data_IF_130229106024
#
_entry.id   IF_130229106024
#
_cell.length_a   1.000
_cell.length_b   1.000
_cell.length_c   1.000
_cell.angle_alpha   90.00
_cell.angle_beta   90.00
_cell.angle_gamma   90.00
#
_symmetry.space_group_name_H-M   'P 1'
#
loop_
_entity.id
_entity.type
_entity.pdbx_description
1 polymer ?
#
# COMPACT_ATOMS: atom_id res chain seq x y z
N UNK A 1 12.30 -14.84 -14.52
CA UNK A 1 12.65 -13.20 -13.87
C UNK A 1 14.14 -12.44 -14.53
N UNK A 2 14.14 -11.16 -14.93
CA UNK A 2 15.40 -11.01 -15.07
C UNK A 2 16.48 -10.14 -14.51
N UNK A 3 17.76 -10.06 -14.39
CA UNK A 3 18.53 -10.25 -13.36
C UNK A 3 18.67 -9.14 -12.71
N UNK A 4 17.99 -7.78 -12.99
CA UNK A 4 17.78 -6.39 -12.46
C UNK A 4 16.85 -6.54 -10.97
N UNK A 5 15.38 -7.39 -12.13
CA UNK A 5 14.72 -7.71 -11.02
C UNK A 5 14.93 -8.78 -9.86
N UNK A 6 15.69 -9.88 -10.20
CA UNK A 6 16.09 -10.38 -9.13
C UNK A 6 17.31 -9.60 -8.11
N UNK A 7 18.01 -8.50 -8.56
CA UNK A 7 18.90 -8.18 -7.91
C UNK A 7 18.24 -7.30 -7.04
N UNK A 8 16.87 -6.29 -7.47
CA UNK A 8 16.02 -6.03 -7.05
C UNK A 8 14.97 -5.98 -5.57
N UNK A 9 15.29 -7.47 -6.03
CA UNK A 9 14.33 -8.39 -4.61
C UNK A 9 15.80 -8.31 -3.10
N UNK A 10 16.43 -8.83 -3.93
CA UNK A 10 17.48 -9.35 -3.08
C UNK A 10 17.61 -7.86 -2.33
N UNK A 11 18.40 -6.62 -2.82
CA UNK A 11 18.40 -5.61 -2.15
C UNK A 11 17.01 -4.89 -1.40
N UNK A 12 15.89 -4.93 -2.04
CA UNK A 12 14.64 -5.02 -1.39
C UNK A 12 14.60 -5.66 0.05
N UNK A 13 14.81 -7.40 0.04
CA UNK A 13 14.79 -7.94 1.22
C UNK A 13 15.71 -7.40 2.54
N UNK A 14 17.04 -7.07 1.76
CA UNK A 14 18.06 -6.71 2.58
C UNK A 14 17.94 -5.42 3.91
N UNK A 15 17.20 -4.43 2.75
CA UNK A 15 16.98 -3.33 3.49
C UNK A 15 15.51 -3.02 4.20
N UNK A 16 14.48 -3.97 4.00
CA UNK A 16 12.86 -4.84 4.41
C UNK A 16 13.51 -5.23 6.03
N UNK A 17 14.41 -6.36 5.68
CA UNK A 17 15.05 -6.77 7.30
C UNK A 17 16.22 -6.43 8.12
N UNK A 18 16.72 -5.54 7.43
CA UNK A 18 17.64 -5.17 7.65
C UNK A 18 19.08 -6.33 8.03
N UNK A 19 18.86 -6.86 6.77
CA UNK A 19 20.03 -8.29 7.21
C UNK A 19 20.77 -8.27 5.94
N UNK A 20 22.08 -9.39 6.06
CA UNK A 20 22.64 -9.43 5.04
C UNK A 20 22.42 -10.29 4.20
N UNK A 21 23.11 -10.08 3.11
CA UNK A 21 22.42 -10.45 1.68
C UNK A 21 23.13 -12.32 1.27
N UNK A 22 22.64 -13.07 1.47
CA UNK A 22 23.23 -14.57 1.51
C UNK A 22 23.15 -14.39 -0.26
N UNK A 23 22.44 -14.52 -1.10
CA UNK A 23 22.40 -14.72 -2.44
C UNK A 23 23.29 -13.40 -3.39
N UNK A 24 24.33 -13.42 -3.34
CA UNK A 24 25.85 -12.38 -4.15
C UNK A 24 25.33 -13.08 -5.75
N UNK A 25 24.69 -13.77 -6.71
CA UNK A 25 24.66 -14.08 -7.91
C UNK A 25 24.41 -13.55 -8.70
N UNK A 26 23.53 -12.14 -8.01
CA UNK A 26 23.18 -11.16 -9.34
C UNK A 26 23.99 -9.99 -9.74
N UNK A 27 25.40 -10.17 -9.29
CA UNK A 27 26.41 -9.33 -8.81
C UNK A 27 28.22 -9.99 -9.38
N UNK A 28 28.65 -9.42 -10.18
CA UNK A 28 28.60 -8.06 -10.04
C UNK A 28 27.53 -6.88 -11.02
N UNK A 29 26.95 -5.97 -11.32
CA UNK A 29 26.12 -5.15 -11.93
C UNK A 29 27.05 -4.29 -13.01
N UNK A 30 26.72 -4.37 -14.30
CA UNK A 30 27.08 -2.87 -14.96
C UNK A 30 26.63 -1.87 -15.05
N UNK A 31 27.34 -0.83 -15.20
CA UNK A 31 26.97 0.62 -15.06
C UNK A 31 25.37 0.68 -15.53
N UNK A 32 24.58 0.39 -16.79
CA UNK A 32 23.38 0.19 -17.22
C UNK A 32 22.63 -0.15 -16.42
N UNK A 33 22.60 -1.40 -16.05
CA UNK A 33 21.98 -2.81 -14.74
C UNK A 33 21.82 -2.09 -13.82
N UNK A 34 22.99 -1.25 -13.08
CA UNK A 34 22.60 -0.56 -11.94
C UNK A 34 21.73 0.54 -12.31
N UNK A 35 21.92 1.33 -12.99
CA UNK A 35 21.03 2.38 -13.47
C UNK A 35 19.54 1.92 -13.82
N UNK A 36 19.13 0.82 -14.27
CA UNK A 36 17.78 0.09 -14.55
C UNK A 36 17.67 -0.27 -13.20
N UNK A 37 18.08 -0.73 -12.15
CA UNK A 37 17.70 -0.90 -10.44
C UNK A 37 17.21 0.56 -9.99
N UNK A 38 18.22 1.02 -10.10
CA UNK A 38 17.63 2.21 -9.43
C UNK A 38 16.32 3.39 -10.11
N UNK A 39 15.74 2.88 -11.68
CA UNK A 39 14.55 2.97 -11.85
C UNK A 39 13.65 2.33 -11.81
N UNK A 40 13.77 0.96 -11.53
CA UNK A 40 12.52 0.08 -11.53
C UNK A 40 12.52 0.38 -9.68
N UNK A 41 13.20 0.78 -9.13
CA UNK A 41 13.29 0.97 -7.26
C UNK A 41 12.38 2.46 -7.28
N UNK A 42 12.14 3.29 -7.97
CA UNK A 42 11.41 4.53 -8.36
C UNK A 42 10.00 3.89 -8.41
N UNK A 43 9.77 3.45 -9.70
CA UNK A 43 8.63 2.40 -10.20
C UNK A 43 7.71 1.63 -9.10
N UNK A 44 8.70 1.47 -8.42
CA UNK A 44 8.06 0.41 -7.15
C UNK A 44 7.50 1.17 -6.13
N UNK A 45 8.13 2.15 -5.41
CA UNK A 45 8.04 3.24 -4.70
C UNK A 45 9.17 2.25 -3.20
N UNK A 46 9.86 2.18 -3.89
CA UNK A 46 11.18 1.39 -2.51
C UNK A 46 12.22 1.33 -2.95
N UNK A 47 12.53 3.08 -2.95
CA UNK A 47 14.29 3.91 -3.00
C UNK A 47 14.61 3.64 -1.94
N UNK A 48 14.05 4.32 -1.33
CA UNK A 48 14.88 4.03 0.32
C UNK A 48 15.21 3.00 1.23
N UNK A 49 14.17 1.63 1.03
CA UNK A 49 14.85 0.49 1.23
C UNK A 49 15.64 -0.28 0.75
N UNK A 50 15.05 -0.07 -0.99
CA UNK A 50 16.84 -1.14 -1.59
C UNK A 50 17.76 -0.08 -1.26
N UNK A 51 18.33 1.40 -0.90
CA UNK A 51 19.17 1.78 -0.63
C UNK A 51 19.61 1.61 0.33
N UNK A 52 18.80 1.26 1.17
CA UNK A 52 19.17 0.94 2.37
C UNK A 52 19.96 -0.52 2.48
N UNK A 53 19.53 -1.43 1.70
CA UNK A 53 19.27 -2.76 0.93
C UNK A 53 20.87 -3.14 0.35
N UNK A 54 21.60 -1.67 -0.33
CA UNK A 54 22.98 -1.17 -0.46
C UNK A 54 23.74 -1.51 0.01
N UNK A 55 23.69 -1.25 1.63
CA UNK A 55 24.71 -0.60 2.66
C UNK A 55 25.02 -2.21 2.73
N UNK A 56 23.92 -3.60 2.48
CA UNK A 56 24.54 -4.67 3.06
C UNK A 56 25.53 -5.28 1.90
N UNK A 57 26.02 -4.72 1.08
CA UNK A 57 26.53 -5.69 -0.43
C UNK A 57 28.29 -5.51 0.29
N UNK A 58 29.12 -5.92 -0.56
CA UNK A 58 30.27 -5.84 -0.23
C UNK A 58 31.04 -4.51 -1.10
N UNK A 59 31.36 -3.75 -0.99
CA UNK A 59 32.23 -2.66 -1.44
C UNK A 59 32.18 -2.72 -3.10
N UNK A 60 32.92 -4.17 -3.39
CA UNK A 60 33.37 -4.11 -4.90
C UNK A 60 32.06 -4.37 -5.48
N UNK A 61 31.04 -4.67 -4.87
CA UNK A 61 29.78 -4.71 -5.92
C UNK A 61 28.89 -3.41 -6.06
N UNK A 62 29.48 -2.70 -5.27
CA UNK A 62 28.59 -1.01 -5.12
C UNK A 62 28.21 -0.65 -6.55
N UNK A 63 27.38 0.34 -6.54
CA UNK A 63 27.31 1.24 -8.02
C UNK A 63 28.49 2.17 -7.66
N UNK A 64 28.64 2.64 -9.40
CA UNK A 64 29.19 4.19 -9.01
C UNK A 64 29.43 5.18 -8.28
N UNK A 65 29.96 5.75 -7.56
CA UNK A 65 30.08 7.20 -6.54
C UNK A 65 28.73 8.27 -7.20
N UNK A 66 29.06 8.69 -8.55
CA UNK A 66 27.88 9.28 -8.97
C UNK A 66 26.35 8.92 -8.66
N UNK A 67 26.38 7.67 -9.45
CA UNK A 67 25.11 6.56 -8.60
C UNK A 67 24.39 7.08 -7.52
N UNK A 68 25.53 6.35 -6.27
CA UNK A 68 25.26 6.19 -5.42
C UNK A 68 25.43 7.76 -4.64
N UNK A 69 25.76 8.31 -5.00
CA UNK A 69 25.84 9.58 -4.53
C UNK A 69 24.16 10.44 -4.86
N UNK A 70 23.52 10.38 -5.76
CA UNK A 70 22.21 10.76 -6.05
C UNK A 70 21.44 9.84 -5.74
N UNK A 71 21.56 8.47 -5.70
CA UNK A 71 20.50 7.09 -4.38
C UNK A 71 20.28 7.99 -2.90
N UNK A 72 21.64 8.09 -2.68
CA UNK A 72 21.93 9.18 -1.39
C UNK A 72 21.00 10.17 -1.25
N UNK A 73 21.17 11.39 -1.97
CA UNK A 73 20.33 12.49 -1.88
C UNK A 73 18.73 12.07 -2.49
N UNK A 74 18.14 11.18 -3.42
CA UNK A 74 17.07 10.96 -3.39
C UNK A 74 16.43 10.57 -1.86
N UNK A 75 16.83 9.55 -1.41
CA UNK A 75 16.80 8.97 -0.36
C UNK A 75 16.58 9.67 0.98
N UNK A 76 17.52 10.56 1.00
CA UNK A 76 17.17 12.19 1.77
C UNK A 76 16.09 12.96 1.86
N UNK A 77 15.39 13.40 0.48
CA UNK A 77 14.64 13.94 0.35
C UNK A 77 13.34 12.85 0.28
N UNK A 78 12.82 11.55 0.50
CA UNK A 78 12.12 11.01 1.05
C UNK A 78 11.74 11.11 2.10
N UNK A 79 12.82 10.99 3.34
CA UNK A 79 13.31 11.37 4.85
C UNK A 79 12.53 12.23 5.12
N UNK A 80 13.37 13.74 4.65
CA UNK A 80 12.64 15.18 4.55
C UNK A 80 10.93 15.37 4.41
N UNK A 81 10.76 14.35 2.99
CA UNK A 81 9.08 14.34 3.24
C UNK A 81 8.73 13.74 4.16
N UNK A 82 9.01 12.92 4.49
CA UNK A 82 8.30 11.91 5.80
C UNK A 82 8.58 12.64 7.01
N UNK A 83 9.24 13.14 7.19
CA UNK A 83 9.25 14.33 8.71
C UNK A 83 8.39 15.52 8.45
N UNK A 84 8.49 15.79 7.22
CA UNK A 84 7.18 17.17 6.77
C UNK A 84 5.72 16.45 6.73
N UNK A 85 5.62 15.50 6.32
CA UNK A 85 4.00 14.87 6.65
C UNK A 85 3.77 14.40 7.76
N UNK A 86 4.50 13.78 8.98
CA UNK A 86 4.19 13.58 10.76
C UNK A 86 4.29 14.66 11.33
N UNK A 87 4.68 16.05 10.46
CA UNK A 87 4.45 16.97 11.23
C UNK A 87 3.38 17.28 11.20
N UNK A 88 2.82 17.23 9.24
CA UNK A 88 1.27 17.92 9.31
C UNK A 88 0.18 16.77 9.48
N UNK A 89 0.46 15.55 10.25
CA UNK A 89 -0.11 14.64 10.84
C UNK A 89 -0.34 15.07 11.90
N UNK A 90 0.78 15.33 12.72
CA UNK A 90 0.43 15.97 14.28
C UNK A 90 -0.45 17.26 14.61
N UNK A 91 -0.21 18.24 13.32
CA UNK A 91 -0.89 19.08 13.31
C UNK A 91 -2.42 18.83 12.98
N UNK A 92 -2.78 18.18 12.23
CA UNK A 92 -3.99 18.12 11.91
C UNK A 92 -4.97 17.27 12.62
N UNK A 93 -4.52 15.87 13.34
CA UNK A 93 -4.85 15.64 14.60
C UNK A 93 -4.93 16.06 15.81
N UNK A 94 -4.58 17.21 15.94
CA UNK A 94 -4.48 17.77 17.20
C UNK A 94 -5.22 18.95 16.94
N UNK A 95 -5.96 19.60 15.72
CA UNK A 95 -7.11 20.45 15.57
C UNK A 95 -8.23 19.47 15.17
N UNK A 96 -7.95 18.49 14.77
CA UNK A 96 -9.52 17.08 14.46
C UNK A 96 -10.06 17.05 15.96
N UNK A 97 -8.74 16.69 16.91
CA UNK A 97 -8.96 16.20 18.89
C UNK A 97 -9.86 17.28 19.47
N UNK A 98 -8.87 18.68 18.94
CA UNK A 98 -9.53 19.74 19.60
C UNK A 98 -10.81 20.21 19.49
N UNK A 99 -11.17 19.92 18.41
CA UNK A 99 -12.92 20.25 17.35
C UNK A 99 -13.55 18.77 17.67
N UNK A 100 -13.51 18.28 18.62
CA UNK A 100 -14.16 16.94 19.13
C UNK A 100 -14.00 16.57 17.77
N UNK A 101 -13.51 16.07 17.09
CA UNK A 101 -13.48 14.96 15.59
C UNK A 101 -12.29 13.64 15.85
N UNK A 102 -12.53 12.27 15.69
CA UNK A 102 -11.52 11.28 15.96
C UNK A 102 -11.36 10.98 14.73
N UNK A 103 -10.55 11.37 14.34
CA UNK A 103 -9.96 9.90 13.06
C UNK A 103 -9.41 9.01 13.26
N UNK A 104 -9.84 8.21 12.14
CA UNK A 104 -8.73 6.84 12.09
C UNK A 104 -7.52 7.07 11.18
N UNK A 105 -6.01 6.76 11.60
CA UNK A 105 -5.36 6.69 10.15
C UNK A 105 -5.13 5.61 10.06
N UNK A 106 -5.36 5.20 8.43
CA UNK A 106 -5.81 3.90 7.84
C UNK A 106 -4.13 3.84 7.19
N UNK A 107 -3.73 4.20 6.50
CA UNK A 107 -2.50 3.73 6.43
C UNK A 107 -1.15 4.40 6.25
N UNK A 108 -0.59 5.04 5.46
CA UNK A 108 0.51 5.75 5.33
C UNK A 108 1.74 5.60 6.83
N UNK A 109 1.98 7.18 7.33
CA UNK A 109 2.68 6.87 8.57
C UNK A 109 2.10 5.66 9.46
N UNK A 110 0.64 5.32 9.72
CA UNK A 110 0.28 4.28 10.41
C UNK A 110 1.19 3.09 10.26
N UNK A 111 1.24 2.42 8.91
CA UNK A 111 1.99 1.60 8.68
C UNK A 111 3.66 1.85 8.55
N UNK A 112 4.07 3.00 8.23
CA UNK A 112 5.44 3.14 8.40
C UNK A 112 6.37 2.87 9.62
N UNK A 113 5.31 3.38 11.02
CA UNK A 113 5.71 2.84 12.29
C UNK A 113 6.09 1.10 12.35
N UNK A 114 5.61 0.39 11.34
CA UNK A 114 6.06 -1.10 11.92
C UNK A 114 7.16 -1.38 10.92
N UNK A 115 7.94 -0.37 10.50
CA UNK A 115 9.56 -0.34 9.68
C UNK A 115 10.24 -0.19 10.69
N UNK A 116 11.54 -0.98 10.91
CA UNK A 116 12.75 -0.60 11.83
C UNK A 116 13.41 1.13 11.23
N UNK A 117 13.28 1.55 9.90
CA UNK A 117 13.19 2.85 9.54
C UNK A 117 11.86 3.45 8.84
N UNK A 118 11.29 3.84 9.84
CA UNK A 118 9.95 4.69 9.25
C UNK A 118 10.14 5.36 7.56
N UNK A 119 11.11 6.30 8.05
CA UNK A 119 11.38 7.63 6.93
C UNK A 119 11.82 7.08 5.82
N UNK A 120 12.14 5.88 5.62
CA UNK A 120 12.53 5.04 4.31
C UNK A 120 11.09 4.68 3.66
N UNK A 121 10.27 4.49 4.37
CA UNK A 121 9.21 3.97 3.93
C UNK A 121 8.45 5.23 2.38
N UNK A 122 8.26 5.17 1.50
CA UNK A 122 7.63 6.51 0.59
C UNK A 122 6.23 6.30 0.92
N UNK A 123 5.75 7.42 2.03
CA UNK A 123 4.71 7.94 1.87
C UNK A 123 3.91 8.77 0.71
N UNK A 124 2.94 8.97 0.65
CA UNK A 124 1.96 9.36 -0.61
C UNK A 124 1.21 10.78 -0.17
N UNK A 125 0.58 10.28 0.87
CA UNK A 125 -0.81 10.84 1.35
C UNK A 125 -1.05 10.48 2.87
N UNK A 126 -1.59 11.75 3.67
CA UNK A 126 -2.55 10.89 5.00
C UNK A 126 -4.03 10.45 4.19
N UNK A 127 -4.02 9.78 5.20
CA UNK A 127 -5.36 8.77 4.91
C UNK A 127 -6.02 8.79 6.00
N UNK A 128 -7.13 9.14 6.26
CA UNK A 128 -8.12 9.39 7.52
C UNK A 128 -9.13 8.57 7.07
N UNK A 129 -9.84 7.84 8.02
CA UNK A 129 -11.47 7.16 8.06
C UNK A 129 -12.18 7.65 9.57
N UNK A 130 -13.28 7.88 9.14
CA UNK A 130 -14.29 8.39 10.15
C UNK A 130 -15.28 7.31 10.37
N UNK A 131 -15.48 7.01 11.85
CA UNK A 131 -16.33 5.57 12.27
C UNK A 131 -17.88 6.12 12.03
N UNK A 132 -18.18 7.17 11.78
CA UNK A 132 -19.62 7.85 11.51
C UNK A 132 -20.12 8.84 11.06
N UNK A 133 -20.73 8.94 10.02
CA UNK A 133 -21.13 10.06 8.82
C UNK A 133 -20.99 11.16 9.28
N UNK A 134 -21.93 11.23 10.58
CA UNK A 134 -21.44 12.29 11.37
C UNK A 134 -20.39 12.99 11.70
N UNK A 135 -19.28 12.11 12.12
CA UNK A 135 -17.50 12.58 12.21
C UNK A 135 -16.89 13.10 10.99
N UNK A 136 -17.39 12.48 9.74
CA UNK A 136 -17.00 12.64 8.43
C UNK A 136 -17.38 13.95 7.86
N UNK A 137 -18.81 14.30 7.64
CA UNK A 137 -19.47 15.67 7.88
C UNK A 137 -19.05 16.24 8.70
N UNK A 138 -19.07 16.25 9.93
CA UNK A 138 -18.12 17.47 10.98
C UNK A 138 -16.81 17.69 10.27
N UNK A 139 -15.53 16.37 10.28
CA UNK A 139 -14.32 16.87 9.87
C UNK A 139 -14.35 17.88 8.43
N UNK A 140 -15.04 17.06 7.59
CA UNK A 140 -15.15 18.00 5.95
C UNK A 140 -15.73 19.59 6.21
N UNK A 141 -16.81 19.55 7.28
CA UNK A 141 -17.17 20.97 7.20
C UNK A 141 -16.45 22.08 8.15
N UNK A 142 -15.03 21.63 8.96
CA UNK A 142 -13.90 21.93 9.43
C UNK A 142 -12.70 22.41 8.59
N UNK A 143 -12.53 21.30 7.42
CA UNK A 143 -11.71 21.36 6.38
C UNK A 143 -12.07 23.31 5.66
N UNK A 144 -13.80 23.47 5.28
CA UNK A 144 -14.56 23.99 4.44
C UNK A 144 -14.02 25.80 5.30
N UNK A 145 -14.55 25.42 6.66
CA UNK A 145 -14.51 26.85 7.51
C UNK A 145 -12.99 27.78 7.79
N UNK A 146 -12.21 26.21 7.51
CA UNK A 146 -10.55 27.21 7.15
C UNK A 146 -10.23 27.67 6.19
N UNK A 147 -11.26 27.60 4.75
CA UNK A 147 -11.15 28.09 3.67
C UNK A 147 -10.17 26.69 2.21
N UNK A 148 -10.19 25.68 2.93
CA UNK A 148 -9.84 24.25 2.44
C UNK A 148 -10.74 24.30 1.48
N UNK A 149 -10.30 23.81 0.08
CA UNK A 149 -10.66 23.42 -1.13
C UNK A 149 -10.86 21.93 -1.09
N UNK A 150 -11.76 21.24 -0.87
CA UNK A 150 -12.46 20.00 -0.28
C UNK A 150 -12.83 19.09 -2.09
N UNK A 151 -11.79 18.50 -2.47
CA UNK A 151 -12.66 18.03 -4.02
C UNK A 151 -12.90 16.17 -3.53
N UNK A 152 -14.48 16.38 -3.71
CA UNK A 152 -15.35 14.86 -3.52
C UNK A 152 -14.67 14.19 -4.63
N UNK A 153 -14.03 12.92 -4.35
CA UNK A 153 -14.27 12.19 -5.48
C UNK A 153 -15.35 11.14 -5.93
N UNK A 154 -15.36 10.25 -6.89
CA UNK A 154 -16.71 9.34 -7.04
C UNK A 154 -16.70 8.70 -6.32
N UNK A 155 -15.88 7.74 -5.65
CA UNK A 155 -16.93 7.19 -4.29
C UNK A 155 -16.46 8.05 -3.18
N UNK A 156 -17.28 9.06 -2.83
CA UNK A 156 -17.22 10.42 -1.99
C UNK A 156 -16.20 9.98 -0.75
N UNK A 157 -14.72 9.76 -1.35
CA UNK A 157 -13.88 10.48 -0.47
C UNK A 157 -13.45 11.90 -0.85
N UNK A 158 -13.30 12.80 -0.05
CA UNK A 158 -11.98 14.16 0.18
C UNK A 158 -11.11 14.01 0.17
N UNK A 159 -10.80 14.79 -0.77
CA UNK A 159 -9.14 14.73 -1.08
C UNK A 159 -8.88 16.67 -0.98
N UNK A 160 -7.65 17.01 -0.28
CA UNK A 160 -7.89 18.14 -0.10
C UNK A 160 -6.03 18.68 0.31
N UNK A 161 -5.47 19.76 0.12
CA UNK A 161 -3.85 20.33 0.52
C UNK A 161 -4.27 20.16 1.83
N UNK A 162 -3.29 20.32 3.06
CA UNK A 162 -3.11 20.74 4.44
C UNK A 162 -1.60 20.99 4.49
N UNK A 163 -0.68 21.99 4.97
CA UNK A 163 0.35 22.18 5.01
C UNK A 163 1.19 21.72 3.20
N UNK A 164 0.75 21.57 2.73
CA UNK A 164 1.62 21.38 1.15
C UNK A 164 1.58 19.80 1.13
N UNK A 165 0.69 18.82 2.14
CA UNK A 165 0.66 17.54 1.96
C UNK A 165 -0.63 17.05 1.60
N UNK A 166 -0.96 16.07 0.77
CA UNK A 166 -2.56 15.64 0.28
C UNK A 166 -3.02 14.49 1.26
N UNK A 167 -4.30 14.93 1.97
CA UNK A 167 -4.70 14.27 2.67
C UNK A 167 -5.99 13.59 1.96
N UNK A 168 -6.69 12.87 2.03
CA UNK A 168 -7.75 11.75 1.69
C UNK A 168 -8.29 11.76 2.82
N UNK A 169 -9.96 11.73 3.05
CA UNK A 169 -10.81 11.52 3.89
C UNK A 169 -11.59 10.75 3.42
N UNK A 170 -11.80 9.44 4.02
CA UNK A 170 -12.37 7.56 3.32
C UNK A 170 -13.50 8.13 3.98
N UNK A 171 -14.64 7.21 3.16
CA UNK A 171 -15.95 7.09 3.92
C UNK A 171 -15.91 5.57 4.25
N UNK A 172 -15.19 4.64 4.10
CA UNK A 172 -15.54 2.89 4.48
C UNK A 172 -13.61 3.02 5.03
N UNK A 173 -13.78 1.78 5.87
CA UNK A 173 -12.64 1.26 6.58
C UNK A 173 -12.36 0.29 5.21
N UNK A 174 -12.54 -0.65 5.33
CA UNK A 174 -12.84 -1.99 4.51
C UNK A 174 -13.33 -1.47 3.49
N UNK A 175 -12.48 -1.53 1.91
CA UNK A 175 -13.16 -1.44 0.88
C UNK A 175 -13.57 -2.59 -0.26
N UNK A 176 -14.61 -2.58 0.65
CA UNK A 176 -15.23 -4.22 -0.25
C UNK A 176 -16.64 -3.65 -1.20
N UNK A 177 -16.69 -4.41 -2.63
CA UNK A 177 -16.98 -3.95 -3.85
C UNK A 177 -18.61 -4.75 -3.57
N UNK A 178 -18.50 -6.17 -2.76
CA UNK A 178 -19.66 -6.76 -2.85
C UNK A 178 -20.63 -6.33 -2.05
N UNK A 179 -21.75 -6.06 -2.49
CA UNK A 179 -22.95 -5.43 -1.08
C UNK A 179 -23.71 -5.85 -0.21
N UNK A 180 -23.43 -7.50 -0.37
CA UNK A 180 -23.63 -8.37 0.57
C UNK A 180 -22.78 -8.65 1.94
N UNK A 181 -21.82 -8.13 1.54
CA UNK A 181 -20.44 -8.15 2.39
C UNK A 181 -20.15 -6.86 3.08
N UNK A 182 -20.86 -5.97 2.87
CA UNK A 182 -21.03 -4.35 3.22
C UNK A 182 -20.94 -4.03 5.38
N UNK A 183 -22.53 -4.95 5.25
CA UNK A 183 -22.63 -5.35 6.97
C UNK A 183 -21.55 -6.54 7.86
N UNK A 184 -21.06 -7.24 7.13
CA UNK A 184 -20.24 -8.55 7.34
C UNK A 184 -18.97 -7.47 7.93
N UNK A 185 -18.56 -6.32 6.52
CA UNK A 185 -17.43 -5.53 7.17
C UNK A 185 -17.39 -4.69 8.29
N UNK A 186 -18.73 -3.78 8.56
CA UNK A 186 -18.91 -3.23 9.91
C UNK A 186 -18.77 -3.78 10.95
N UNK A 187 -19.59 -5.15 10.96
CA UNK A 187 -19.62 -6.16 12.56
C UNK A 187 -18.43 -6.63 12.68
N UNK A 188 -17.07 -6.91 11.37
CA UNK A 188 -15.64 -6.74 12.31
C UNK A 188 -15.25 -5.67 12.69
N UNK A 189 -15.54 -4.49 11.97
CA UNK A 189 -15.14 -2.86 12.29
C UNK A 189 -15.49 -2.96 13.93
N UNK A 190 -16.64 -2.99 14.45
CA UNK A 190 -16.84 -2.62 15.74
C UNK A 190 -16.77 -4.03 16.79
N UNK A 191 -16.25 -5.74 16.14
CA UNK A 191 -15.71 -6.49 16.89
C UNK A 191 -14.33 -6.02 17.00
N UNK A 192 -13.67 -5.58 16.40
CA UNK A 192 -11.95 -5.64 16.37
C UNK A 192 -11.22 -4.84 16.94
N UNK A 193 -12.30 -3.23 16.43
CA UNK A 193 -12.19 -1.50 16.80
C UNK A 193 -10.98 -1.04 16.62
N UNK A 194 -10.20 -0.11 17.11
CA UNK A 194 -9.07 0.93 16.36
C UNK A 194 -8.23 0.63 18.22
N UNK A 195 -6.46 0.32 17.89
CA UNK A 195 -5.51 0.82 18.40
C UNK A 195 -5.14 2.31 18.66
N UNK A 196 -4.44 2.64 19.40
CA UNK A 196 -3.76 4.23 19.32
C UNK A 196 -2.17 4.12 19.41
N UNK A 197 -2.20 4.99 18.42
CA UNK A 197 -0.25 5.65 17.86
C UNK A 197 -0.07 6.54 18.84
N UNK A 198 0.94 6.85 19.03
CA UNK A 198 1.28 7.75 19.88
C UNK A 198 2.47 8.47 18.75
N UNK A 199 2.15 9.59 18.67
CA UNK A 199 2.83 10.87 17.50
C UNK A 199 3.73 11.40 18.49
N UNK A 200 5.03 11.67 17.91
CA UNK A 200 6.25 12.75 17.78
C UNK A 200 5.93 13.78 19.28
N UNK A 201 4.63 14.13 18.73
CA UNK A 201 4.00 15.15 19.40
C UNK A 201 3.44 14.96 20.69
N UNK A 202 3.42 13.74 21.14
CA UNK A 202 3.28 13.12 22.27
C UNK A 202 1.32 13.44 22.28
N UNK A 203 0.65 13.29 20.96
CA UNK A 203 -0.80 12.78 20.93
C UNK A 203 -1.09 11.78 20.55
N UNK A 204 -2.10 11.50 20.51
CA UNK A 204 -2.74 9.69 19.66
C UNK A 204 -3.68 10.10 19.15
N UNK A 205 -3.75 9.08 17.60
CA UNK A 205 -4.35 8.70 16.69
C UNK A 205 -4.72 7.50 17.05
N UNK A 206 -5.98 7.43 16.47
CA UNK A 206 -6.72 6.01 16.47
C UNK A 206 -6.38 5.61 14.81
N UNK A 207 -5.52 3.95 15.04
CA UNK A 207 -5.55 3.08 13.92
C UNK A 207 -6.00 1.92 13.88
N UNK A 208 -6.60 1.07 12.83
CA UNK A 208 -6.90 -0.17 12.73
C UNK A 208 -6.23 -0.82 13.85
N UNK A 209 -7.27 -1.56 14.16
CA UNK A 209 -6.81 -3.19 15.26
C UNK A 209 -5.75 -3.51 14.23
N UNK A 210 -4.79 -4.99 14.63
CA UNK A 210 -4.50 -5.82 14.06
C UNK A 210 -4.28 -6.70 12.54
N UNK A 211 -5.70 -7.20 13.30
CA UNK A 211 -6.86 -7.69 12.42
C UNK A 211 -7.55 -6.85 10.96
N UNK A 212 -7.87 -5.65 11.37
CA UNK A 212 -8.38 -4.97 10.80
C UNK A 212 -7.12 -4.11 9.78
N UNK A 213 -6.05 -4.04 10.38
CA UNK A 213 -5.17 -3.51 9.15
C UNK A 213 -4.81 -4.31 8.47
N UNK A 214 -4.64 -6.16 8.77
CA UNK A 214 -4.25 -6.78 7.94
C UNK A 214 -5.59 -6.86 6.55
N UNK A 215 -6.48 -7.05 7.20
CA UNK A 215 -7.71 -6.96 6.11
C UNK A 215 -7.44 -5.86 4.88
N UNK A 216 -7.42 -4.78 5.96
CA UNK A 216 -7.46 -3.28 5.07
C UNK A 216 -6.20 -3.38 4.05
N UNK A 217 -5.05 -3.74 4.48
CA UNK A 217 -4.35 -3.92 3.28
C UNK A 217 -3.98 -4.94 2.36
N UNK A 218 -4.89 -6.24 2.46
CA UNK A 218 -5.00 -6.75 1.92
C UNK A 218 -5.95 -7.15 0.65
N UNK A 219 -7.10 -6.29 0.99
CA UNK A 219 -8.29 -6.06 0.18
C UNK A 219 -7.67 -4.14 -1.09
N UNK A 220 -6.60 -3.55 -0.34
CA UNK A 220 -6.01 -2.46 -0.82
C UNK A 220 -5.00 -3.30 -1.91
N UNK A 221 -4.46 -4.41 -1.98
CA UNK A 221 -3.27 -4.74 -2.52
C UNK A 221 -4.40 -5.55 -3.85
N UNK A 222 -5.45 -6.00 -3.52
CA UNK A 222 -6.49 -6.75 -3.85
C UNK A 222 -7.23 -5.59 -5.28
N UNK A 223 -7.46 -4.59 -4.62
CA UNK A 223 -8.36 -3.60 -5.52
C UNK A 223 -7.15 -3.17 -6.42
N UNK A 224 -5.84 -2.80 -6.15
CA UNK A 224 -4.84 -2.77 -7.00
C UNK A 224 -4.46 -3.24 -7.87
N UNK A 225 -4.23 -4.50 -7.70
CA UNK A 225 -3.99 -5.87 -8.55
C UNK A 225 -5.45 -6.26 -9.87
N UNK A 226 -6.24 -5.38 -9.18
CA UNK A 226 -7.33 -6.06 -10.34
C UNK A 226 -7.93 -4.94 -11.27
N UNK A 227 -7.46 -3.63 -10.65
CA UNK A 227 -7.16 -2.27 -11.53
C UNK A 227 -5.77 -2.55 -12.42
N UNK A 228 -5.13 -1.22 -12.10
CA UNK A 228 -3.88 -0.67 -13.01
C UNK A 228 -2.67 -1.07 -12.91
N UNK A 229 -2.74 -1.99 -11.43
CA UNK A 229 -1.61 -2.41 -11.33
C UNK A 229 -0.93 -2.34 -9.11
N UNK A 230 0.02 -2.80 -9.01
CA UNK A 230 0.63 -2.59 -7.73
C UNK A 230 2.32 -2.59 -7.56
N UNK A 231 2.11 -1.52 -6.42
CA UNK A 231 4.04 -1.37 -5.86
C UNK A 231 4.62 -2.68 -5.06
N UNK A 232 5.61 -2.80 -5.22
CA UNK A 232 6.43 -3.29 -4.38
C UNK A 232 5.90 -2.82 -2.83
N UNK A 233 6.11 -1.34 -3.19
CA UNK A 233 6.15 -0.90 -1.47
C UNK A 233 4.95 -1.77 -0.50
N UNK A 234 3.65 -1.94 -0.90
CA UNK A 234 2.03 -1.94 -0.63
C UNK A 234 2.78 -3.42 -0.26
N UNK A 235 3.36 -4.61 -0.83
CA UNK A 235 4.16 -6.03 -0.30
C UNK A 235 4.44 -6.05 0.87
N UNK A 236 5.87 -4.68 0.79
CA UNK A 236 6.63 -4.71 1.79
C UNK A 236 5.71 -4.38 3.44
N UNK A 237 4.85 -3.16 2.77
CA UNK A 237 3.72 -3.03 3.98
C UNK A 237 3.18 -4.04 4.53
N UNK A 238 2.72 -5.01 3.74
CA UNK A 238 2.18 -6.29 4.02
C UNK A 238 2.98 -7.38 4.78
N UNK A 239 3.96 -7.82 4.36
CA UNK A 239 4.77 -8.23 5.33
C UNK A 239 5.98 -7.46 6.40
N UNK A 240 5.85 -6.64 6.14
CA UNK A 240 5.81 -5.75 7.94
C UNK A 240 4.91 -5.87 8.78
N UNK A 241 3.51 -5.49 8.43
CA UNK A 241 2.68 -5.77 9.08
C UNK A 241 2.22 -7.15 9.75
N UNK A 242 2.67 -8.32 8.75
CA UNK A 242 2.33 -9.92 9.13
C UNK A 242 3.41 -10.05 10.43
N UNK A 243 5.11 -9.15 10.21
CA UNK A 243 6.12 -9.69 10.83
C UNK A 243 5.57 -9.09 12.63
N UNK A 244 4.98 -7.57 12.49
CA UNK A 244 4.87 -6.98 13.97
C UNK A 244 4.08 -7.20 14.38
N UNK A 245 2.60 -7.83 13.93
CA UNK A 245 1.29 -7.74 14.34
C UNK A 245 0.96 -9.44 14.73
N UNK A 246 1.92 -10.28 13.89
CA UNK A 246 1.43 -11.76 14.25
C UNK A 246 1.12 -12.28 15.15
N UNK A 247 1.67 -11.63 17.09
CA UNK A 247 1.11 -12.16 18.30
C UNK A 247 -0.01 -12.16 18.27
N UNK A 248 -0.60 -10.71 17.94
CA UNK A 248 -1.98 -10.08 18.35
C UNK A 248 -3.42 -10.38 17.34
N UNK A 249 -2.84 -11.68 16.23
CA UNK A 249 -3.77 -11.99 15.24
C UNK A 249 -4.58 -13.86 15.24
N UNK A 250 -5.27 -13.92 16.09
CA UNK A 250 -5.30 -15.10 16.08
C UNK A 250 -5.62 -15.55 14.62
N UNK A 251 -4.92 -17.33 13.91
CA UNK A 251 -5.02 -17.35 12.57
C UNK A 251 -6.12 -18.00 12.35
N UNK A 252 -6.69 -18.97 13.47
CA UNK A 252 -8.38 -19.96 13.40
C UNK A 252 -9.20 -18.74 12.70
N UNK A 253 -9.47 -17.42 13.70
CA UNK A 253 -10.03 -16.40 13.23
C UNK A 253 -9.82 -15.78 12.00
N UNK A 254 -9.04 -15.37 11.68
CA UNK A 254 -8.57 -14.70 10.82
C UNK A 254 -8.53 -15.76 9.85
N UNK A 255 -8.52 -16.93 9.79
CA UNK A 255 -8.70 -18.19 8.02
C UNK A 255 -10.07 -17.64 8.07
N UNK A 256 -10.95 -17.77 9.20
CA UNK A 256 -12.60 -17.97 9.02
C UNK A 256 -12.89 -16.68 8.34
N UNK A 257 -12.67 -15.64 8.77
CA UNK A 257 -12.97 -14.12 7.78
C UNK A 257 -12.48 -13.99 6.74
N UNK A 258 -11.63 -14.34 6.49
CA UNK A 258 -10.96 -14.46 5.31
C UNK A 258 -11.72 -15.82 3.93
N UNK A 259 -12.34 -16.73 4.72
CA UNK A 259 -12.73 -17.82 4.08
C UNK A 259 -14.33 -17.02 4.00
N UNK A 260 -15.15 -16.54 4.71
CA UNK A 260 -16.07 -15.51 4.63
C UNK A 260 -16.33 -14.47 3.41
N UNK A 261 -15.26 -14.04 3.52
CA UNK A 261 -15.29 -13.15 2.43
C UNK A 261 -14.89 -13.67 1.44
N UNK A 262 -14.63 -14.71 0.69
CA UNK A 262 -14.34 -15.66 -0.31
C UNK A 262 -12.94 -14.78 -1.12
N UNK A 263 -12.51 -14.45 -0.27
CA UNK A 263 -10.98 -14.19 -0.51
C UNK A 263 -9.11 -15.63 0.09
N UNK A 264 -10.13 -16.48 -0.25
CA UNK A 264 -9.02 -17.44 0.31
C UNK A 264 -8.02 -17.69 -0.49
N UNK A 265 -8.06 -17.89 -1.89
CA UNK A 265 -6.72 -18.00 -3.02
C UNK A 265 -6.26 -17.07 -2.80
N UNK A 266 -6.93 -15.62 -3.02
CA UNK A 266 -6.27 -14.54 -2.79
C UNK A 266 -5.16 -14.31 -1.82
N UNK A 267 -5.75 -14.75 -0.40
CA UNK A 267 -4.72 -14.82 0.55
C UNK A 267 -3.66 -15.69 0.11
N UNK A 268 -3.90 -17.04 0.45
CA UNK A 268 -2.95 -18.33 -0.50
C UNK A 268 -1.74 -17.49 -1.09
N UNK A 269 -2.35 -16.31 -2.55
CA UNK A 269 -1.10 -15.73 -3.49
C UNK A 269 -0.29 -14.98 -2.76
N UNK A 270 -1.26 -14.09 -2.12
CA UNK A 270 -0.28 -13.12 -1.31
C UNK A 270 0.99 -13.62 -0.42
N UNK A 271 0.53 -14.26 0.56
CA UNK A 271 1.29 -15.42 1.31
C UNK A 271 2.55 -15.78 0.77
N UNK A 272 2.19 -16.44 -0.44
CA UNK A 272 3.07 -17.06 -1.33
C UNK A 272 4.60 -15.69 -2.45
N UNK A 273 3.74 -15.19 -2.28
CA UNK A 273 4.45 -13.91 -2.74
C UNK A 273 5.46 -13.51 -1.49
N UNK A 274 4.75 -13.09 -0.21
CA UNK A 274 5.60 -12.47 0.73
C UNK A 274 6.60 -13.41 1.29
N UNK A 275 6.00 -14.79 1.08
CA UNK A 275 7.69 -16.09 1.51
C UNK A 275 8.91 -15.72 0.62
N UNK A 276 8.43 -16.33 -0.63
CA UNK A 276 9.11 -15.94 -1.65
C UNK A 276 10.23 -14.95 -2.14
N UNK A 277 9.33 -13.76 -2.15
CA UNK A 277 9.98 -13.13 -2.95
C UNK A 277 10.55 -11.68 -1.70
N UNK A 278 9.64 -11.62 -0.65
CA UNK A 278 10.22 -11.00 0.41
C UNK A 278 10.88 -11.47 1.69
N UNK A 279 10.70 -12.38 1.88
CA UNK A 279 11.48 -13.61 2.52
C UNK A 279 10.88 -13.33 3.97
N UNK A 280 9.89 -12.99 3.82
CA UNK A 280 8.89 -13.06 5.68
C UNK A 280 8.68 -14.73 5.79
N UNK A 281 9.14 -14.62 7.09
CA UNK A 281 8.93 -16.54 7.57
C UNK A 281 7.83 -16.61 7.73
N UNK A 282 7.75 -18.05 7.37
CA UNK A 282 6.32 -18.62 7.16
C UNK A 282 5.44 -18.68 8.72
N UNK A 283 6.03 -18.56 9.43
CA UNK A 283 5.83 -18.47 10.90
C UNK A 283 5.13 -17.22 11.36
N UNK A 284 4.95 -16.11 10.93
CA UNK A 284 4.78 -14.47 10.88
C UNK A 284 3.60 -14.35 9.98
N UNK A 285 2.66 -15.85 9.33
CA UNK A 285 1.87 -15.37 8.18
C UNK A 285 0.92 -15.18 9.09
N UNK A 286 -0.71 -14.83 8.40
CA UNK A 286 -1.67 -14.96 9.19
C UNK A 286 -2.42 -15.77 9.66
N UNK A 287 -1.87 -17.16 9.07
CA UNK A 287 -2.28 -18.31 8.76
C UNK A 287 -1.16 -18.86 7.72
N UNK A 288 -0.93 -20.46 8.18
CA UNK A 288 0.19 -21.23 7.25
C UNK A 288 -0.35 -21.55 5.98
N UNK A 289 -1.27 -20.97 5.47
CA UNK A 289 -1.61 -21.46 4.01
C UNK A 289 -0.81 -20.82 2.54
N UNK A 290 -0.21 -21.06 1.86
CA UNK A 290 0.63 -20.49 1.09
C UNK A 290 0.14 -21.68 -0.65
N UNK A 291 -0.24 -20.85 -1.69
CA UNK A 291 -0.23 -21.09 -3.23
C UNK A 291 1.12 -21.68 -3.63
N UNK A 292 0.95 -22.97 -4.40
CA UNK A 292 2.20 -23.15 -5.03
C UNK A 292 2.60 -22.25 -5.86
N UNK A 293 2.43 -21.15 -6.69
CA UNK A 293 2.75 -20.76 -7.67
C UNK A 293 2.73 -18.89 -7.17
N UNK A 294 3.76 -17.68 -7.04
CA UNK A 294 3.79 -16.56 -6.50
C UNK A 294 3.53 -15.58 -7.82
N UNK A 295 3.86 -16.10 -9.63
CA UNK A 295 4.08 -15.72 -10.21
C UNK A 295 3.06 -15.12 -10.75
N UNK A 296 1.71 -15.10 -11.21
CA UNK A 296 0.46 -14.19 -11.58
C UNK A 296 0.27 -12.79 -10.72
N UNK A 297 0.78 -12.78 -9.20
CA UNK A 297 0.70 -11.49 -8.36
C UNK A 297 2.34 -10.38 -9.10
N UNK A 298 3.82 -11.22 -9.29
CA UNK A 298 4.57 -10.71 -9.89
C UNK A 298 4.67 -10.45 -11.43
N UNK A 299 3.86 -10.99 -11.78
CA UNK A 299 3.62 -10.34 -13.55
C UNK A 299 3.00 -9.13 -13.45
N UNK A 300 2.11 -9.11 -12.30
CA UNK A 300 0.86 -7.53 -12.22
C UNK A 300 2.10 -6.47 -11.79
N UNK A 301 3.00 -6.94 -10.58
CA UNK A 301 3.69 -6.05 -10.43
C UNK A 301 4.81 -5.08 -11.28
N UNK A 302 5.63 -6.19 -11.90
CA UNK A 302 5.96 -5.80 -13.21
C UNK A 302 5.48 -5.02 -14.53
N UNK A 303 4.80 -5.55 -14.57
CA UNK A 303 3.66 -4.79 -15.57
C UNK A 303 3.15 -3.21 -15.42
N UNK A 304 2.97 -3.42 -14.57
CA UNK A 304 2.07 -1.96 -13.81
C UNK A 304 2.92 -1.00 -13.18
N UNK A 305 3.94 -1.50 -12.25
CA UNK A 305 4.41 -0.80 -11.80
C UNK A 305 3.40 -0.05 -10.28
N UNK A 306 3.75 1.10 -9.57
CA UNK A 306 3.24 1.33 -8.53
C UNK A 306 1.68 2.39 -9.36
N UNK A 307 0.61 1.33 -9.24
CA UNK A 307 -0.62 2.23 -9.09
C UNK A 307 -0.62 2.13 -11.19
N UNK A 308 -0.32 1.42 -11.42
CA UNK A 308 0.10 1.11 -13.65
C UNK A 308 0.43 2.70 -14.00
N UNK A 309 1.11 3.41 -13.12
CA UNK A 309 1.81 4.64 -13.12
C UNK A 309 2.82 4.45 -14.71
N UNK A 310 3.29 3.56 -15.01
CA UNK A 310 4.68 2.96 -15.89
C UNK A 310 3.83 2.47 -17.17
N UNK A 311 2.75 2.13 -16.89
CA UNK A 311 2.08 1.43 -18.53
C UNK A 311 2.54 2.03 -19.74
N UNK A 312 2.83 1.44 -20.60
CA UNK A 312 3.00 2.33 -21.39
C UNK A 312 1.85 2.89 -22.09
N UNK A 313 1.61 4.03 -23.07
CA UNK A 313 0.22 4.39 -23.02
C UNK A 313 -0.57 4.89 -21.86
N UNK A 314 -0.24 5.11 -20.81
CA UNK A 314 -1.00 5.41 -19.81
C UNK A 314 -0.22 7.16 -19.30
N UNK A 315 -0.85 7.93 -20.20
CA UNK A 315 -1.15 9.72 -19.82
C UNK A 315 -2.06 9.94 -19.17
N UNK A 316 -1.51 10.44 -17.94
CA UNK A 316 -2.39 11.40 -16.79
C UNK A 316 -3.16 12.07 -17.68
N UNK A 317 -2.75 13.43 -18.76
CA UNK A 317 -2.94 14.68 -18.76
C UNK A 317 -4.16 13.97 -20.07
N UNK A 318 -5.29 15.61 -19.76
CA UNK A 318 -6.16 15.41 -20.97
C UNK A 318 -6.89 14.81 -21.82
N UNK A 319 -7.62 13.51 -21.51
CA UNK A 319 -8.27 12.30 -22.35
C UNK A 319 -9.71 13.14 -22.04
N UNK A 320 -10.10 12.73 -23.42
CA UNK A 320 -12.36 12.87 -22.74
C UNK A 320 -12.42 11.33 -21.82
N UNK A 321 -13.65 11.99 -21.30
CA UNK A 321 -14.28 10.97 -20.03
C UNK A 321 -14.42 9.78 -20.46
N UNK A 322 -14.64 9.37 -21.85
CA UNK A 322 -14.24 7.92 -22.64
C UNK A 322 -13.41 7.85 -22.98
N UNK A 323 -12.25 8.34 -23.68
CA UNK A 323 -10.79 7.59 -23.28
C UNK A 323 -10.48 6.76 -22.22
N UNK A 324 -10.58 7.59 -20.99
CA UNK A 324 -10.21 7.50 -19.39
C UNK A 324 -11.38 6.16 -19.27
N UNK A 325 -12.66 5.82 -19.41
CA UNK A 325 -13.37 4.81 -19.70
C UNK A 325 -12.75 3.65 -19.98
N UNK A 326 -12.46 3.80 -21.18
CA UNK A 326 -11.68 2.83 -22.40
C UNK A 326 -10.33 2.60 -21.67
N UNK A 327 -10.18 3.14 -21.49
CA UNK A 327 -8.30 2.77 -20.93
C UNK A 327 -8.58 1.70 -19.19
N UNK A 328 -9.39 2.03 -18.66
CA UNK A 328 -10.15 1.51 -17.72
C UNK A 328 -10.39 0.21 -17.59
N UNK A 329 -11.61 -0.14 -19.04
CA UNK A 329 -12.41 -1.53 -19.53
C UNK A 329 -11.17 -1.96 -19.65
N UNK A 330 -9.85 -1.58 -20.58
CA UNK A 330 -8.50 -2.38 -21.29
C UNK A 330 -8.14 -2.99 -20.00
N UNK A 331 -7.94 -2.21 -18.76
CA UNK A 331 -7.30 -3.02 -18.05
C UNK A 331 -7.51 -3.81 -17.41
N UNK A 332 -9.26 -3.68 -16.96
CA UNK A 332 -9.47 -4.82 -16.37
C UNK A 332 -9.57 -5.99 -17.03
N UNK A 333 -10.01 -5.88 -18.44
CA UNK A 333 -9.61 -7.09 -19.50
C UNK A 333 -8.51 -7.95 -19.21
N UNK A 334 -7.04 -7.09 -19.28
CA UNK A 334 -6.13 -7.98 -18.94
C UNK A 334 -6.26 -8.24 -17.20
N UNK A 335 -7.07 -8.10 -16.51
CA UNK A 335 -7.11 -8.85 -15.27
C UNK A 335 -7.72 -9.68 -14.89
N UNK A 336 -8.99 -9.42 -15.90
CA UNK A 336 -10.40 -10.63 -15.77
C UNK A 336 -9.87 -11.72 -15.22
N UNK A 337 -8.80 -12.58 -16.07
CA UNK A 337 -8.54 -14.30 -15.57
C UNK A 337 -7.81 -14.23 -14.36
N UNK A 338 -7.38 -13.53 -13.75
CA UNK A 338 -6.83 -13.07 -12.56
C UNK A 338 -7.55 -12.92 -11.49
N UNK A 339 -9.02 -12.01 -11.77
CA UNK A 339 -9.81 -11.36 -10.77
C UNK A 339 -10.52 -12.88 -10.31
N UNK A 340 -11.47 -13.59 -11.52
CA UNK A 340 -12.24 -14.73 -11.45
C UNK A 340 -11.37 -15.94 -10.97
N UNK A 341 -10.12 -15.79 -11.04
CA UNK A 341 -9.09 -16.94 -10.41
C UNK A 341 -8.93 -17.24 -8.94
N UNK A 342 -8.66 -15.91 -8.64
CA UNK A 342 -8.49 -15.24 -7.42
C UNK A 342 -9.36 -14.89 -5.93
N UNK A 343 -10.00 -13.97 -6.83
CA UNK A 343 -11.41 -13.39 -6.08
C UNK A 343 -12.67 -13.08 -6.33
N UNK A 344 -13.28 -14.32 -7.16
CA UNK A 344 -14.20 -14.11 -8.12
C UNK A 344 -15.70 -13.71 -7.82
N UNK A 345 -15.82 -13.66 -6.43
CA UNK A 345 -16.75 -12.96 -5.72
C UNK A 345 -16.66 -11.09 -6.08
N UNK A 346 -15.09 -10.73 -5.47
CA UNK A 346 -15.11 -9.39 -5.46
C UNK A 346 -15.08 -8.74 -6.61
N UNK A 347 -14.02 -9.53 -7.57
CA UNK A 347 -13.85 -9.75 -8.68
C UNK A 347 -14.82 -8.84 -10.36
N UNK A 348 -15.99 -10.13 -9.59
CA UNK A 348 -17.50 -9.74 -10.27
C UNK A 348 -17.68 -8.02 -9.97
N UNK A 349 -17.93 -7.89 -8.59
CA UNK A 349 -18.73 -6.72 -7.79
C UNK A 349 -17.92 -5.52 -8.16
N UNK A 350 -16.17 -5.55 -8.79
CA UNK A 350 -15.70 -4.50 -9.17
C UNK A 350 -15.90 -4.50 -10.33
N UNK A 351 -16.49 -5.47 -11.45
CA UNK A 351 -16.72 -5.20 -12.75
C UNK A 351 -17.97 -4.44 -12.76
N UNK A 352 -18.82 -4.87 -12.24
CA UNK A 352 -20.23 -4.55 -12.24
C UNK A 352 -20.06 -3.07 -11.63
N UNK A 353 -19.43 -2.64 -11.04
CA UNK A 353 -19.45 -1.27 -10.21
C UNK A 353 -18.51 -0.26 -11.72
N UNK A 354 -17.53 -1.06 -12.06
CA UNK A 354 -17.07 -0.22 -13.43
C UNK A 354 -17.95 0.22 -14.50
N UNK A 355 -18.84 -0.86 -14.85
CA UNK A 355 -20.08 -0.98 -15.87
C UNK A 355 -20.80 0.57 -15.52
N UNK A 356 -21.15 0.21 -14.16
CA UNK A 356 -22.35 1.40 -13.60
C UNK A 356 -21.95 2.38 -13.73
N UNK A 357 -20.20 3.10 -13.59
CA UNK A 357 -20.05 4.43 -13.53
C UNK A 357 -19.43 4.32 -15.36
N UNK A 358 -19.84 3.71 -16.12
CA UNK A 358 -19.73 3.91 -17.60
C UNK A 358 -21.02 4.38 -18.23
N UNK A 359 -22.13 3.77 -17.16
CA UNK A 359 -23.33 4.46 -17.65
C UNK A 359 -23.99 5.48 -17.12
N UNK A 360 -23.20 6.43 -15.93
CA UNK A 360 -23.36 7.55 -15.30
C UNK A 360 -22.75 8.56 -16.35
#
# INVERSE_FOLDING_TARGET
MKKVQKALLVLLRAGLWESRIEDLSCFPMSAGEWKNLYLLSRQQTVTGIVFQGIQYLPEHFLPAEELLVRWMAETDAIERKNMQMNKALELLVQWFTESGVQPVLQKGQGIASLYENPLLRECGDIDFYFDSRQMFEKAFSLIRQCGLRGKVQADQSVTYAWKGVEVEHHTCLLDLHNPFLQRYAKELEQQYGYNHMSLEGGQDVRIPSPVLNLLLQSLHILKHALGWGIGLRQLCDMARSCYKLHDEVESEEMKKIILKLGMDRWQQLLHAFLVEHLGLPVAYLPYQEIASDSSPLLDIIWRGGNFGLYVPGHQRKSQSLLAGKWQTACAFQRNIRFAFRYAPKEGFWVFSSLLKGQLK
#
